data_IF_926876326480
#
_entry.id   IF_926876326480
#
_cell.length_a   1.000
_cell.length_b   1.000
_cell.length_c   1.000
_cell.angle_alpha   90.00
_cell.angle_beta   90.00
_cell.angle_gamma   90.00
#
_symmetry.space_group_name_H-M   'P 1'
#
loop_
_entity.id
_entity.type
_entity.pdbx_description
1 polymer ?
#
# COMPACT_ATOMS: atom_id res chain seq x y z
N UNK A 1 9.65 -26.05 2.16
CA UNK A 1 10.66 -24.38 1.84
C UNK A 1 9.22 -23.56 1.77
N UNK A 2 8.92 -22.40 2.60
CA UNK A 2 8.22 -21.35 2.07
C UNK A 2 8.04 -20.52 0.78
N UNK A 3 7.28 -20.92 -0.02
CA UNK A 3 7.56 -20.13 -0.91
C UNK A 3 7.13 -18.76 -0.98
N UNK A 4 8.48 -17.75 -1.24
CA UNK A 4 8.48 -16.57 -1.06
C UNK A 4 7.82 -15.67 -1.79
N UNK A 5 6.38 -15.34 -1.60
CA UNK A 5 5.76 -14.84 -2.89
C UNK A 5 5.96 -13.23 -2.99
N UNK A 6 5.80 -12.48 -4.14
CA UNK A 6 6.07 -11.51 -4.19
C UNK A 6 4.51 -10.46 -3.50
N UNK A 7 4.49 -9.57 -3.29
CA UNK A 7 3.46 -8.22 -2.53
C UNK A 7 3.45 -7.47 -4.00
N UNK A 8 2.15 -7.48 -4.37
CA UNK A 8 2.23 -6.07 -6.26
C UNK A 8 1.94 -4.83 -5.02
N UNK A 9 1.47 -4.14 -5.75
CA UNK A 9 0.88 -3.18 -5.42
C UNK A 9 0.21 -2.07 -7.03
N UNK A 10 -0.67 -1.98 -6.72
CA UNK A 10 -1.82 -1.21 -7.87
C UNK A 10 -2.59 -0.16 -7.59
N UNK A 11 -2.37 0.92 -8.79
CA UNK A 11 -3.43 2.38 -8.42
C UNK A 11 -4.41 2.46 -9.59
N UNK A 12 -6.12 2.18 -8.63
CA UNK A 12 -6.65 2.18 -9.87
C UNK A 12 -7.15 3.33 -10.90
N UNK A 13 -6.50 4.49 -9.90
CA UNK A 13 -6.72 5.60 -11.30
C UNK A 13 -7.91 5.82 -11.61
N UNK A 14 -8.28 6.39 -12.70
CA UNK A 14 -9.82 6.62 -13.47
C UNK A 14 -9.36 5.71 -14.44
N UNK A 15 -9.17 4.22 -14.07
CA UNK A 15 -8.89 3.33 -15.50
C UNK A 15 -10.34 2.92 -15.53
N UNK A 16 -10.59 2.16 -16.89
CA UNK A 16 -12.00 1.42 -17.43
C UNK A 16 -12.09 -0.01 -16.27
N UNK A 17 -13.07 -0.37 -15.56
CA UNK A 17 -12.64 -1.58 -14.68
C UNK A 17 -12.51 -3.06 -15.38
N UNK A 18 -12.76 -3.24 -16.77
CA UNK A 18 -11.93 -4.11 -17.59
C UNK A 18 -10.12 -4.12 -17.44
N UNK A 19 -9.68 -2.56 -17.90
CA UNK A 19 -8.55 -2.93 -17.80
C UNK A 19 -7.73 -3.08 -16.70
N UNK A 20 -8.22 -2.50 -15.58
CA UNK A 20 -7.97 -2.89 -14.21
C UNK A 20 -7.87 -4.31 -13.94
N UNK A 21 -9.32 -4.88 -14.05
CA UNK A 21 -9.10 -6.51 -14.01
C UNK A 21 -7.75 -7.26 -14.92
N UNK A 22 -7.75 -6.67 -16.13
CA UNK A 22 -6.65 -7.20 -16.68
C UNK A 22 -5.22 -7.10 -16.00
N UNK A 23 -4.61 -6.20 -16.00
CA UNK A 23 -3.69 -6.09 -14.89
C UNK A 23 -3.60 -6.52 -13.70
N UNK A 24 -4.47 -6.65 -13.40
CA UNK A 24 -4.58 -8.15 -12.05
C UNK A 24 -4.13 -9.34 -12.22
N UNK A 25 -4.63 -9.89 -13.44
CA UNK A 25 -5.08 -11.09 -13.55
C UNK A 25 -3.38 -11.83 -14.75
N UNK A 26 -2.99 -10.52 -15.44
CA UNK A 26 -1.69 -10.58 -15.99
C UNK A 26 -0.67 -10.87 -14.74
N UNK A 27 -0.72 -10.67 -13.74
CA UNK A 27 -0.12 -10.89 -12.49
C UNK A 27 -0.77 -11.74 -11.35
N UNK A 28 -1.34 -12.67 -11.91
CA UNK A 28 -2.11 -13.96 -11.23
C UNK A 28 -2.53 -13.53 -9.80
N UNK A 29 -2.92 -12.18 -9.47
CA UNK A 29 -3.56 -11.55 -8.22
C UNK A 29 -5.06 -12.34 -7.93
N UNK A 30 -4.99 -13.12 -6.70
CA UNK A 30 -6.00 -14.15 -6.10
C UNK A 30 -6.90 -13.04 -5.68
N UNK A 31 -5.73 -12.23 -4.77
CA UNK A 31 -6.68 -11.04 -3.80
C UNK A 31 -5.78 -9.58 -3.74
N UNK A 32 -7.33 -9.18 -3.61
CA UNK A 32 -7.28 -7.33 -3.77
C UNK A 32 -7.29 -7.11 -2.39
N UNK A 33 -6.25 -6.15 -1.82
CA UNK A 33 -6.35 -6.10 -0.34
C UNK A 33 -6.69 -4.21 -0.54
N UNK A 34 -7.76 -3.75 -0.57
CA UNK A 34 -7.98 -2.17 -0.50
C UNK A 34 -6.99 -1.38 0.80
N UNK A 35 -6.51 -0.24 0.47
CA UNK A 35 -5.98 -0.13 1.74
C UNK A 35 -6.60 1.36 1.73
N UNK A 36 -7.41 2.02 0.94
CA UNK A 36 -8.09 3.36 0.94
C UNK A 36 -8.77 3.37 2.14
N UNK A 37 -8.55 4.71 3.00
CA UNK A 37 -9.45 4.76 4.12
C UNK A 37 -10.83 5.18 3.75
N UNK A 38 -11.02 5.25 2.71
CA UNK A 38 -12.58 5.79 2.62
C UNK A 38 -12.60 5.01 1.00
N UNK A 39 -12.89 3.63 0.51
CA UNK A 39 -12.87 3.02 -0.63
C UNK A 39 -14.30 3.35 -1.26
N UNK A 40 -14.48 4.42 -1.82
CA UNK A 40 -15.94 5.38 -2.01
C UNK A 40 -15.57 6.79 -2.80
N UNK A 41 -16.02 6.75 -4.51
CA UNK A 41 -15.58 7.73 -4.81
C UNK A 41 -17.04 7.76 -5.68
N UNK A 42 -17.24 9.07 -6.14
CA UNK A 42 -18.52 9.81 -7.03
C UNK A 42 -17.86 9.64 -8.73
N UNK A 43 -16.70 9.34 -8.89
CA UNK A 43 -16.25 9.87 -9.86
C UNK A 43 -15.89 8.53 -10.37
N UNK A 44 -15.49 7.29 -9.95
CA UNK A 44 -14.93 6.24 -9.90
C UNK A 44 -15.11 5.02 -9.44
N UNK A 45 -16.83 4.76 -9.39
CA UNK A 45 -18.22 4.19 -8.68
C UNK A 45 -18.09 2.93 -8.74
N UNK A 46 -17.29 2.18 -10.01
CA UNK A 46 -16.90 0.60 -10.06
C UNK A 46 -15.53 0.95 -9.22
N UNK A 47 -14.88 1.42 -8.76
CA UNK A 47 -14.26 1.21 -7.44
C UNK A 47 -14.61 0.80 -6.01
N UNK A 48 -16.05 1.45 -5.65
CA UNK A 48 -16.18 1.34 -4.57
C UNK A 48 -16.54 -0.12 -3.73
N UNK A 49 -16.30 0.11 -2.67
CA UNK A 49 -16.17 -1.34 -1.57
C UNK A 49 -17.59 -1.89 -1.84
N UNK A 50 -18.68 -1.24 -1.82
CA UNK A 50 -20.26 -2.07 -2.38
C UNK A 50 -20.09 -2.39 -3.96
N UNK A 51 -19.37 -2.46 -5.22
CA UNK A 51 -19.57 -2.55 -6.38
C UNK A 51 -18.15 -3.47 -6.69
N UNK A 52 -16.90 -2.95 -6.55
CA UNK A 52 -15.74 -3.42 -7.10
C UNK A 52 -15.67 -5.49 -7.22
N UNK A 53 -15.83 -5.92 -5.82
CA UNK A 53 -16.13 -7.42 -4.87
C UNK A 53 -17.01 -8.12 -5.81
N UNK A 54 -18.43 -7.57 -6.31
CA UNK A 54 -19.07 -8.08 -7.35
C UNK A 54 -18.55 -8.63 -9.09
N UNK A 55 -17.83 -7.09 -8.90
CA UNK A 55 -16.91 -7.26 -10.71
C UNK A 55 -15.74 -7.85 -11.11
N UNK A 56 -15.38 -8.55 -9.14
CA UNK A 56 -13.90 -9.13 -9.25
C UNK A 56 -13.96 -10.53 -9.24
N UNK A 57 -15.28 -11.52 -8.88
CA UNK A 57 -15.64 -12.20 -8.12
C UNK A 57 -15.74 -13.46 -9.43
N UNK A 58 -16.45 -12.79 -10.74
CA UNK A 58 -16.18 -13.57 -11.74
C UNK A 58 -14.62 -14.18 -12.24
N UNK A 59 -14.20 -13.53 -11.80
CA UNK A 59 -12.55 -13.50 -12.06
C UNK A 59 -11.64 -14.16 -11.12
N UNK A 60 -12.03 -14.68 -10.34
CA UNK A 60 -11.50 -15.57 -9.19
C UNK A 60 -10.65 -14.90 -8.11
N UNK A 61 -10.93 -13.07 -8.51
CA UNK A 61 -9.91 -12.67 -7.15
C UNK A 61 -10.93 -11.92 -5.66
N UNK A 62 -10.63 -12.19 -5.14
CA UNK A 62 -11.11 -11.98 -4.01
C UNK A 62 -10.69 -10.42 -3.45
N UNK A 63 -11.43 -9.83 -2.74
CA UNK A 63 -11.74 -8.76 -2.37
C UNK A 63 -11.25 -7.91 -0.53
N UNK A 64 -10.40 -7.72 -0.04
CA UNK A 64 -10.57 -7.15 1.46
C UNK A 64 -10.19 -5.92 1.72
N UNK A 65 -11.30 -5.14 2.47
CA UNK A 65 -10.31 -3.80 2.56
C UNK A 65 -10.31 -3.71 4.25
N UNK A 66 -8.67 -3.38 3.87
CA UNK A 66 -8.20 -3.53 5.06
C UNK A 66 -7.37 -1.50 5.51
N UNK A 67 -8.17 -1.12 6.54
CA UNK A 67 -8.70 0.00 6.70
C UNK A 67 -7.45 0.56 7.78
N UNK A 68 -6.71 -0.47 8.44
CA UNK A 68 -5.48 -0.27 8.74
C UNK A 68 -4.59 0.81 8.50
N UNK A 69 -4.74 0.47 6.97
CA UNK A 69 -3.29 0.69 6.34
C UNK A 69 -3.98 1.70 5.57
N UNK A 70 -5.19 2.69 6.08
CA UNK A 70 -5.35 3.59 5.13
C UNK A 70 -4.72 4.68 5.74
N UNK A 71 -4.14 5.48 4.29
CA UNK A 71 -3.94 6.65 3.67
C UNK A 71 -3.88 7.86 4.45
N UNK A 72 -5.43 8.36 4.83
CA UNK A 72 -5.73 9.26 5.24
C UNK A 72 -5.58 9.56 6.80
N UNK A 73 -4.76 9.89 7.33
CA UNK A 73 -4.29 10.51 8.63
C UNK A 73 -4.06 11.66 9.03
N UNK A 74 -4.65 12.13 10.33
CA UNK A 74 -4.31 13.46 10.89
C UNK A 74 -3.33 13.65 11.79
N UNK A 75 -2.68 14.73 12.12
CA UNK A 75 -1.55 14.67 12.64
C UNK A 75 -1.73 14.33 13.80
N UNK A 76 -0.98 13.31 14.79
CA UNK A 76 -0.94 13.02 16.00
C UNK A 76 -0.39 14.69 16.63
N UNK A 77 -1.74 14.78 17.73
CA UNK A 77 -1.06 15.58 19.01
C UNK A 77 -0.17 15.10 19.78
N UNK A 78 1.34 15.16 19.89
CA UNK A 78 2.56 15.36 20.65
C UNK A 78 3.31 16.40 20.19
N UNK A 79 3.74 16.86 21.73
CA UNK A 79 4.51 18.14 21.78
C UNK A 79 5.92 17.75 21.25
N UNK A 80 6.53 16.39 20.45
CA UNK A 80 7.87 16.51 19.90
C UNK A 80 7.18 16.32 18.63
N UNK A 81 8.23 16.73 18.03
CA UNK A 81 8.57 17.01 16.65
C UNK A 81 9.22 15.42 15.91
N UNK A 82 7.87 15.77 14.60
CA UNK A 82 8.21 14.38 13.88
C UNK A 82 9.21 13.83 13.69
N UNK A 83 10.05 12.43 13.93
CA UNK A 83 11.06 11.90 13.48
C UNK A 83 11.10 11.58 11.88
N UNK A 84 10.00 11.91 11.37
CA UNK A 84 9.89 11.60 9.85
C UNK A 84 9.75 13.16 9.11
N UNK A 85 10.82 13.51 8.73
CA UNK A 85 11.52 14.93 8.57
C UNK A 85 11.90 15.00 7.40
N UNK A 86 11.97 13.72 6.55
CA UNK A 86 11.83 13.79 5.09
C UNK A 86 10.59 13.73 4.64
N UNK A 87 9.93 13.25 4.79
CA UNK A 87 8.31 13.85 4.00
C UNK A 87 7.89 15.28 4.19
N UNK A 88 7.82 16.23 3.47
CA UNK A 88 8.02 17.37 3.67
C UNK A 88 6.74 18.09 3.46
N UNK A 89 5.60 17.28 2.38
CA UNK A 89 3.94 17.16 2.16
C UNK A 89 3.36 16.56 3.78
N UNK A 90 2.71 17.40 4.68
CA UNK A 90 2.13 16.87 5.58
C UNK A 90 1.77 15.66 5.59
N UNK A 91 0.57 15.33 4.40
CA UNK A 91 -0.37 14.03 4.34
C UNK A 91 0.64 12.99 4.54
N UNK A 92 1.82 12.45 3.84
CA UNK A 92 3.36 11.70 4.02
C UNK A 92 3.72 11.39 5.70
N UNK A 93 3.84 12.77 5.97
CA UNK A 93 4.58 13.02 7.02
C UNK A 93 3.46 12.31 8.27
N UNK A 94 2.33 12.77 8.50
CA UNK A 94 1.20 12.30 9.44
C UNK A 94 1.10 10.78 9.22
N UNK A 95 1.24 10.02 7.92
CA UNK A 95 0.68 8.88 7.81
C UNK A 95 2.08 7.86 8.14
N UNK A 96 3.48 8.11 7.70
CA UNK A 96 4.49 7.88 8.50
C UNK A 96 4.52 7.62 10.04
N UNK A 97 3.92 8.99 10.64
CA UNK A 97 3.92 8.89 11.69
C UNK A 97 2.86 7.96 12.46
N UNK A 98 1.44 7.94 11.84
CA UNK A 98 0.83 6.72 12.22
C UNK A 98 1.25 5.64 11.42
N UNK A 99 2.35 5.15 10.77
CA UNK A 99 2.93 3.75 10.93
C UNK A 99 3.34 3.12 11.56
N UNK A 100 4.34 4.29 12.45
CA UNK A 100 4.58 4.03 14.03
C UNK A 100 3.71 3.32 14.94
N UNK A 101 2.05 3.33 14.66
CA UNK A 101 1.32 3.05 15.97
C UNK A 101 0.85 1.37 15.59
N UNK A 102 0.56 0.65 17.16
CA UNK A 102 0.47 -0.23 16.71
C UNK A 102 -0.76 -1.12 16.04
N UNK A 103 -1.92 -0.09 15.34
CA UNK A 103 -2.75 -0.42 14.54
C UNK A 103 -2.18 -0.42 13.28
N UNK A 104 -1.41 0.17 12.84
CA UNK A 104 -0.52 0.26 11.41
C UNK A 104 0.03 -1.70 11.04
N UNK A 105 0.73 -1.56 12.58
CA UNK A 105 1.37 -2.86 12.64
C UNK A 105 0.60 -4.50 12.55
N UNK A 106 -0.64 -4.04 13.29
CA UNK A 106 -1.04 -4.92 13.02
C UNK A 106 -1.99 -5.61 12.00
N UNK A 107 -2.18 -4.08 11.25
CA UNK A 107 -2.68 -3.61 9.41
C UNK A 107 -1.53 -4.64 8.73
N UNK A 108 -0.27 -4.54 9.05
CA UNK A 108 0.56 -5.00 8.69
C UNK A 108 0.83 -6.27 8.29
N UNK A 109 0.94 -7.01 9.89
CA UNK A 109 0.90 -8.37 9.64
C UNK A 109 -0.06 -9.08 9.25
N UNK A 110 -1.08 -8.71 9.54
CA UNK A 110 -2.68 -9.06 8.99
C UNK A 110 -1.96 -8.91 7.15
N UNK A 111 -1.84 -8.31 6.60
CA UNK A 111 -1.16 -8.09 5.06
C UNK A 111 -0.27 -9.14 5.12
N UNK A 112 0.81 -9.17 5.88
CA UNK A 112 1.81 -10.30 5.63
C UNK A 112 1.35 -11.90 5.89
N UNK A 113 0.60 -12.33 6.66
CA UNK A 113 -0.21 -13.33 6.61
C UNK A 113 -1.16 -13.43 5.82
N UNK A 114 -1.57 -12.78 4.85
CA UNK A 114 -2.53 -12.73 3.27
C UNK A 114 -1.94 -12.88 2.03
N UNK A 115 -0.69 -12.23 2.39
CA UNK A 115 0.17 -12.53 1.29
C UNK A 115 1.03 -13.91 0.99
N UNK A 116 1.65 -14.28 2.03
CA UNK A 116 1.76 -15.86 2.78
C UNK A 116 0.97 -16.87 1.92
N UNK A 117 -0.52 -16.63 2.22
CA UNK A 117 -1.40 -17.73 1.52
C UNK A 117 -1.96 -17.35 0.15
N UNK A 118 -2.05 -16.16 -0.43
CA UNK A 118 -2.36 -16.08 -1.61
C UNK A 118 -1.45 -15.12 -2.23
N UNK A 119 -1.22 -14.77 -3.43
CA UNK A 119 -0.47 -13.65 -4.20
C UNK A 119 -1.84 -12.35 -4.31
N UNK A 120 -1.13 -11.20 -3.50
CA UNK A 120 -2.24 -10.53 -3.04
C UNK A 120 -1.56 -8.71 -3.84
N UNK A 121 -2.42 -8.40 -4.34
CA UNK A 121 -2.10 -6.56 -4.82
C UNK A 121 -2.60 -5.51 -3.86
N UNK A 122 -1.93 -4.51 -3.00
CA UNK A 122 -2.45 -3.50 -2.50
C UNK A 122 -2.94 -2.84 -3.17
N UNK A 123 -4.45 -2.36 -3.05
CA UNK A 123 -4.53 -1.32 -3.73
C UNK A 123 -4.84 0.35 -3.48
N UNK A 124 -4.56 1.83 -3.50
CA UNK A 124 -5.36 2.68 -3.50
C UNK A 124 -5.97 3.23 -4.95
N UNK A 125 -6.15 4.62 -4.62
CA UNK A 125 -6.39 5.52 -5.74
C UNK A 125 -5.43 6.03 -6.44
N UNK A 126 -4.59 6.58 -6.43
CA UNK A 126 -3.21 7.40 -6.96
C UNK A 126 -3.07 6.58 -7.96
N UNK A 127 -2.62 6.33 -9.09
CA UNK A 127 -1.90 5.94 -10.38
C UNK A 127 -0.42 5.38 -9.70
N UNK A 128 0.31 6.25 -9.96
CA UNK A 128 1.42 6.16 -9.21
C UNK A 128 1.68 5.64 -8.00
N UNK A 129 2.90 4.86 -7.71
CA UNK A 129 2.89 4.18 -6.00
C UNK A 129 4.00 5.57 -5.32
N UNK A 130 4.61 6.14 -6.11
CA UNK A 130 5.64 7.09 -5.34
C UNK A 130 5.11 8.76 -4.73
N UNK A 131 3.84 8.68 -5.12
CA UNK A 131 2.64 10.08 -5.06
C UNK A 131 1.54 9.30 -3.69
N UNK A 132 1.80 8.15 -3.28
CA UNK A 132 0.85 7.45 -2.47
C UNK A 132 1.45 7.08 -0.73
N UNK A 133 0.20 7.15 0.00
CA UNK A 133 0.65 5.78 0.88
C UNK A 133 1.09 4.65 0.98
N UNK A 134 1.10 4.08 -0.50
CA UNK A 134 1.23 2.69 -0.90
C UNK A 134 2.93 2.54 -0.89
N UNK A 135 3.50 4.08 -0.81
CA UNK A 135 4.98 3.62 -0.75
C UNK A 135 5.37 3.29 0.65
N UNK A 136 4.92 4.42 1.50
CA UNK A 136 5.21 3.97 2.87
C UNK A 136 4.85 2.47 3.41
N UNK A 137 3.88 1.73 3.30
CA UNK A 137 3.57 0.31 3.53
C UNK A 137 4.64 -0.48 2.48
N UNK A 138 5.18 -0.02 1.31
CA UNK A 138 6.18 -0.63 0.79
C UNK A 138 7.34 -0.71 1.13
N UNK A 139 7.71 0.21 1.90
CA UNK A 139 8.94 -0.03 2.66
C UNK A 139 9.31 -0.58 3.88
N UNK A 140 7.84 -0.34 4.37
CA UNK A 140 7.37 -2.03 5.91
C UNK A 140 7.90 -3.36 5.08
N UNK A 141 7.05 -3.38 3.83
CA UNK A 141 6.59 -4.77 3.48
C UNK A 141 8.51 -5.21 3.09
N UNK A 142 9.49 -4.18 2.68
CA UNK A 142 10.74 -4.49 2.04
C UNK A 142 11.55 -4.88 3.34
N UNK A 143 11.65 -3.86 4.46
CA UNK A 143 12.47 -4.17 5.97
C UNK A 143 11.73 -5.54 6.08
N UNK A 144 10.51 -5.79 6.03
CA UNK A 144 10.68 -7.22 6.16
C UNK A 144 11.23 -8.25 5.48
N UNK A 145 11.90 -8.41 4.64
CA UNK A 145 12.44 -8.98 3.51
C UNK A 145 11.37 -9.36 2.68
N UNK A 146 10.48 -9.44 2.42
CA UNK A 146 9.34 -8.85 1.01
C UNK A 146 9.88 -8.46 -0.55
N UNK A 147 10.09 -9.31 -1.26
CA UNK A 147 10.13 -8.55 -2.46
C UNK A 147 8.31 -8.28 -2.92
N UNK A 148 8.68 -6.85 -3.50
CA UNK A 148 7.71 -6.11 -3.64
C UNK A 148 7.57 -5.69 -5.30
N UNK A 149 6.34 -5.34 -5.88
CA UNK A 149 6.49 -5.38 -7.40
C UNK A 149 5.18 -4.66 -7.37
N UNK A 150 5.54 -3.47 -7.97
CA UNK A 150 4.69 -1.92 -8.84
C UNK A 150 3.89 -2.81 -9.81
N UNK A 151 2.74 -2.92 -10.30
CA UNK A 151 1.92 -3.33 -11.36
C UNK A 151 1.56 -1.62 -11.82
N UNK A 152 1.96 -0.97 -13.14
CA UNK A 152 2.23 0.38 -13.99
C UNK A 152 1.27 0.13 -15.06
N UNK A 153 1.29 -0.99 -15.61
CA UNK A 153 0.37 -1.05 -17.16
C UNK A 153 0.92 -2.31 -17.42
N UNK A 154 -0.09 -2.96 -18.27
CA UNK A 154 0.20 -4.01 -19.13
C UNK A 154 1.44 -4.67 -19.38
N UNK A 155 2.45 -4.08 -19.44
CA UNK A 155 3.77 -4.21 -19.80
C UNK A 155 4.62 -3.81 -19.24
N UNK A 156 4.79 -3.06 -17.73
CA UNK A 156 5.83 -2.47 -16.65
C UNK A 156 5.13 -3.04 -15.23
N UNK A 157 6.14 -4.08 -14.83
CA UNK A 157 6.04 -4.70 -13.29
C UNK A 157 7.10 -3.80 -12.69
N UNK A 158 7.73 -3.14 -11.80
CA UNK A 158 8.61 -2.19 -11.55
C UNK A 158 9.41 -3.19 -9.81
N UNK A 159 9.73 -3.30 -9.88
CA UNK A 159 10.84 -3.64 -8.36
C UNK A 159 10.37 -2.75 -7.61
N UNK A 160 10.26 -2.73 -6.31
CA UNK A 160 10.30 -1.90 -5.40
C UNK A 160 11.32 -1.56 -4.79
N UNK A 161 12.26 -0.26 -4.46
CA UNK A 161 13.00 0.07 -3.44
C UNK A 161 12.54 0.74 -2.65
N UNK A 162 13.57 0.90 -1.14
CA UNK A 162 13.28 1.24 -0.48
C UNK A 162 13.17 3.01 -0.66
N UNK A 163 12.65 3.56 0.30
CA UNK A 163 12.86 4.97 0.07
C UNK A 163 13.92 5.74 0.77
N UNK A 164 14.64 6.56 0.22
CA UNK A 164 15.52 7.04 0.71
C UNK A 164 16.05 7.82 1.45
N UNK A 165 16.81 7.44 2.70
CA UNK A 165 16.31 7.47 4.19
C UNK A 165 15.87 7.30 5.10
N UNK A 166 14.91 5.61 4.57
CA UNK A 166 14.37 4.88 5.37
C UNK A 166 15.34 4.45 6.26
N UNK A 167 14.76 4.27 7.80
CA UNK A 167 15.82 3.83 8.52
C UNK A 167 14.77 2.88 9.91
N UNK A 168 15.39 1.35 9.59
CA UNK A 168 14.37 0.80 10.18
C UNK A 168 14.87 0.48 11.66
N UNK A 169 13.75 0.70 12.58
CA UNK A 169 14.38 0.37 14.27
C UNK A 169 14.28 -0.67 14.85
N UNK A 170 14.84 -0.95 15.57
CA UNK A 170 14.65 -2.40 16.63
C UNK A 170 13.54 -2.42 16.71
N UNK A 171 12.46 -1.49 17.18
CA UNK A 171 11.19 -1.90 17.73
C UNK A 171 10.21 -2.09 16.37
N UNK A 172 11.04 -2.33 15.34
CA UNK A 172 10.23 -3.25 13.86
C UNK A 172 9.47 -1.48 13.54
N UNK A 173 9.50 -0.45 13.75
CA UNK A 173 8.71 0.62 12.80
C UNK A 173 10.09 1.41 12.04
N UNK A 174 10.04 1.85 11.10
CA UNK A 174 10.60 2.99 9.82
C UNK A 174 10.93 4.30 10.57
N UNK A 175 11.58 4.84 10.25
CA UNK A 175 11.64 6.71 10.54
C UNK A 175 12.26 6.78 9.19
N UNK A 176 11.72 8.25 9.33
CA UNK A 176 12.44 8.90 8.12
C UNK A 176 13.05 10.72 8.37
N UNK A 177 14.17 10.07 8.60
CA UNK A 177 14.53 11.29 8.55
C UNK A 177 15.18 12.45 7.71
N UNK A 178 15.17 14.15 8.44
CA UNK A 178 15.47 15.01 7.29
C UNK A 178 16.78 14.59 6.78
N UNK A 179 17.00 14.62 5.40
CA UNK A 179 18.06 14.73 4.73
C UNK A 179 18.97 15.69 4.89
N UNK A 180 20.22 15.40 5.25
CA UNK A 180 21.41 16.83 5.73
C UNK A 180 21.83 17.69 4.12
N UNK A 181 21.65 18.34 4.42
CA UNK A 181 21.45 19.63 3.38
C UNK A 181 23.35 19.08 2.92
N UNK A 182 23.92 18.46 2.06
CA UNK A 182 24.98 18.67 1.56
C UNK A 182 25.11 20.04 0.79
#
# INVERSE_FOLDING_TARGET
METKRPFFTIGHSTRPLQEFVDLLKGEQIALLVDVRSIPRSRTNPQFNRDTLPASLAPEHIDYMHLAALGGRRSRRKVDAPSPNAYWTHPAFRNYADYAMSDAFRDGLAQLLTLGHRQRCAIMCSEAVWWRCHRRIITDYLLMHDKTVLHIMDAHHTNAATMTPGAEPQADGTLIYPAQAQN
#
